data_IF_653048468039
#
_entry.id   IF_653048468039
#
_cell.length_a   1.000
_cell.length_b   1.000
_cell.length_c   1.000
_cell.angle_alpha   90.00
_cell.angle_beta   90.00
_cell.angle_gamma   90.00
#
_symmetry.space_group_name_H-M   'P 1'
#
loop_
_entity.id
_entity.type
_entity.pdbx_description
1 polymer ?
#
# COMPACT_ATOMS: atom_id res chain seq x y z
N UNK A 1 -20.11 -11.17 6.98
CA UNK A 1 -18.67 -11.51 7.83
C UNK A 1 -18.12 -9.63 6.82
N UNK A 2 -17.07 -8.89 7.61
CA UNK A 2 -16.17 -8.08 7.15
C UNK A 2 -15.34 -8.53 6.01
N UNK A 3 -15.14 -9.34 5.71
CA UNK A 3 -13.89 -9.96 4.86
C UNK A 3 -14.74 -10.71 3.64
N UNK A 4 -15.88 -10.70 3.69
CA UNK A 4 -16.75 -11.21 2.75
C UNK A 4 -16.66 -10.53 1.38
N UNK A 5 -16.40 -9.06 1.37
CA UNK A 5 -16.28 -8.36 0.21
C UNK A 5 -15.24 -8.81 -0.79
N UNK A 6 -13.71 -8.73 0.01
CA UNK A 6 -12.60 -9.20 -0.74
C UNK A 6 -13.23 -10.91 -1.65
N UNK A 7 -13.62 -11.69 -0.72
CA UNK A 7 -13.64 -13.08 -1.10
C UNK A 7 -14.99 -13.33 -2.22
N UNK A 8 -15.94 -12.07 -2.42
CA UNK A 8 -16.47 -12.21 -3.57
C UNK A 8 -15.99 -11.81 -4.37
N UNK A 9 -14.89 -10.58 -3.95
CA UNK A 9 -14.26 -10.12 -6.01
C UNK A 9 -13.59 -11.05 -6.04
N UNK A 10 -12.63 -12.34 -5.51
CA UNK A 10 -12.43 -13.21 -5.93
C UNK A 10 -12.77 -13.96 -6.68
N UNK A 11 -14.07 -14.82 -5.78
CA UNK A 11 -15.02 -15.78 -6.69
C UNK A 11 -15.68 -14.62 -7.76
N UNK A 12 -15.73 -13.53 -8.11
CA UNK A 12 -16.45 -12.98 -8.94
C UNK A 12 -15.28 -12.72 -10.40
N UNK A 13 -14.05 -12.33 -10.00
CA UNK A 13 -13.24 -12.56 -11.19
C UNK A 13 -12.87 -13.49 -11.57
N UNK A 14 -12.62 -14.78 -10.69
CA UNK A 14 -12.58 -16.10 -11.65
C UNK A 14 -13.54 -16.41 -11.94
N UNK A 15 -14.73 -16.30 -12.62
CA UNK A 15 -15.65 -16.85 -12.49
C UNK A 15 -16.03 -15.91 -13.68
N UNK A 16 -15.96 -14.56 -13.62
CA UNK A 16 -16.27 -13.37 -14.56
C UNK A 16 -15.43 -12.69 -15.59
N UNK A 17 -14.11 -13.00 -14.96
CA UNK A 17 -12.95 -12.09 -15.54
C UNK A 17 -12.60 -12.70 -16.86
N UNK A 18 -11.75 -11.63 -17.61
CA UNK A 18 -11.23 -11.88 -19.10
C UNK A 18 -9.83 -11.99 -18.74
N UNK A 19 -9.22 -13.04 -19.80
CA UNK A 19 -7.68 -13.24 -19.75
C UNK A 19 -7.13 -11.79 -20.76
N UNK A 20 -6.18 -11.16 -20.12
CA UNK A 20 -5.63 -10.06 -20.22
C UNK A 20 -4.14 -10.51 -20.72
N UNK A 21 -3.28 -9.75 -21.53
CA UNK A 21 -1.63 -10.01 -21.19
C UNK A 21 -1.28 -8.12 -20.50
N UNK A 22 -0.05 -8.53 -19.98
CA UNK A 22 0.13 -7.39 -19.01
C UNK A 22 1.52 -7.34 -19.38
N UNK A 23 2.05 -5.59 -18.17
CA UNK A 23 3.56 -5.41 -18.06
C UNK A 23 4.45 -6.43 -17.56
N UNK A 24 4.20 -7.12 -16.82
CA UNK A 24 4.89 -8.39 -16.77
C UNK A 24 4.92 -9.20 -17.49
N UNK A 25 4.39 -9.97 -18.43
CA UNK A 25 4.25 -11.00 -19.44
C UNK A 25 3.85 -12.25 -18.38
N UNK A 26 3.41 -12.06 -17.43
CA UNK A 26 2.58 -13.52 -16.88
C UNK A 26 1.43 -13.47 -17.14
N UNK A 27 0.45 -12.27 -17.61
CA UNK A 27 -0.93 -12.85 -17.87
C UNK A 27 -1.74 -12.51 -16.69
N UNK A 28 -3.29 -12.39 -17.17
CA UNK A 28 -3.61 -11.60 -15.75
C UNK A 28 -5.41 -12.26 -15.88
N UNK A 29 -6.08 -12.76 -15.06
CA UNK A 29 -7.84 -12.76 -15.18
C UNK A 29 -8.32 -11.01 -14.26
N UNK A 30 -9.03 -10.73 -15.42
CA UNK A 30 -9.32 -8.99 -14.75
C UNK A 30 -10.74 -8.56 -15.00
N UNK A 31 -11.33 -8.01 -14.43
CA UNK A 31 -12.27 -7.31 -14.44
C UNK A 31 -12.28 -5.73 -14.51
N UNK A 32 -12.82 -4.98 -15.05
CA UNK A 32 -13.35 -3.71 -15.16
C UNK A 32 -13.88 -2.77 -14.23
N UNK A 33 -14.15 -2.43 -12.90
CA UNK A 33 -14.70 -1.77 -12.16
C UNK A 33 -15.31 -2.58 -11.23
N UNK A 34 -15.25 -2.51 -9.99
CA UNK A 34 -15.41 -3.22 -8.78
C UNK A 34 -15.62 -2.30 -7.77
N UNK A 35 -16.65 -2.70 -6.84
CA UNK A 35 -16.58 -1.34 -5.51
C UNK A 35 -17.09 -2.70 -4.16
N UNK A 36 -16.14 -2.35 -3.70
CA UNK A 36 -16.27 -3.34 -1.92
C UNK A 36 -16.77 -2.07 -0.94
N UNK A 37 -17.83 -2.40 0.36
CA UNK A 37 -17.97 -1.71 1.43
C UNK A 37 -17.72 -2.66 2.74
N UNK A 38 -16.59 -1.50 3.53
CA UNK A 38 -16.55 -2.34 4.59
C UNK A 38 -16.85 -1.52 5.73
N UNK A 39 -17.96 -1.89 6.66
CA UNK A 39 -18.12 -1.15 8.12
C UNK A 39 -17.39 -1.32 9.06
N UNK A 40 -15.94 -0.56 9.75
CA UNK A 40 -15.10 -0.17 10.66
C UNK A 40 -15.71 -0.28 11.75
N UNK A 41 -16.79 -0.16 12.02
CA UNK A 41 -17.35 -0.34 13.52
C UNK A 41 -17.54 -1.79 13.98
N UNK A 42 -17.69 -2.81 13.01
CA UNK A 42 -17.54 -4.17 12.96
C UNK A 42 -16.36 -5.12 13.21
N UNK A 43 -15.21 -4.00 13.00
CA UNK A 43 -14.05 -4.46 13.17
C UNK A 43 -13.23 -3.76 12.36
N UNK A 44 -11.78 -4.24 11.78
CA UNK A 44 -10.66 -3.68 11.63
C UNK A 44 -10.42 -4.77 10.63
N UNK A 45 -10.68 -4.18 9.00
CA UNK A 45 -10.57 -5.25 7.75
C UNK A 45 -9.25 -5.88 7.61
N UNK A 46 -8.17 -6.45 8.48
CA UNK A 46 -7.04 -6.77 8.41
C UNK A 46 -7.73 -8.84 7.92
N UNK A 47 -7.26 -9.58 6.66
CA UNK A 47 -7.46 -10.82 6.53
C UNK A 47 -7.09 -11.71 7.42
N UNK A 48 -8.38 -12.51 7.32
CA UNK A 48 -8.16 -13.91 8.45
C UNK A 48 -8.08 -15.54 7.97
N UNK A 49 -8.36 -15.38 6.59
CA UNK A 49 -8.30 -16.42 5.29
C UNK A 49 -6.95 -16.67 4.54
N UNK A 50 -6.24 -15.66 5.26
CA UNK A 50 -4.47 -15.66 5.16
C UNK A 50 -4.00 -14.80 6.39
N UNK A 51 -2.64 -14.83 6.53
CA UNK A 51 -1.91 -13.83 7.14
C UNK A 51 -1.56 -12.57 6.60
N UNK A 52 -1.66 -11.50 6.77
CA UNK A 52 -1.66 -10.58 6.22
C UNK A 52 -0.75 -9.50 7.40
N UNK A 53 0.95 -9.18 7.06
CA UNK A 53 1.87 -8.72 7.98
C UNK A 53 1.40 -7.23 8.43
N UNK A 54 0.54 -7.13 9.09
CA UNK A 54 0.17 -5.46 9.78
C UNK A 54 1.43 -4.72 10.01
N UNK A 55 2.58 -4.86 10.25
CA UNK A 55 4.07 -4.50 11.09
C UNK A 55 4.26 -3.86 9.18
N UNK A 56 3.97 -4.44 8.25
CA UNK A 56 4.60 -3.30 7.07
C UNK A 56 3.63 -2.66 6.85
N UNK A 57 2.17 -2.81 6.72
CA UNK A 57 1.25 -1.79 6.59
C UNK A 57 1.61 -1.22 7.12
N UNK A 58 1.31 -0.76 8.62
CA UNK A 58 1.82 0.44 9.55
C UNK A 58 2.84 1.17 9.39
N UNK A 59 3.86 0.43 9.18
CA UNK A 59 5.41 1.31 9.03
C UNK A 59 5.04 2.10 7.38
N UNK A 60 4.92 1.28 6.33
CA UNK A 60 4.39 1.82 5.22
C UNK A 60 3.22 3.32 5.07
N UNK A 61 2.21 2.87 5.65
CA UNK A 61 1.27 3.99 6.03
C UNK A 61 1.72 5.34 6.72
N UNK A 62 2.55 5.10 8.02
CA UNK A 62 3.12 5.84 8.62
C UNK A 62 4.24 6.64 7.83
N UNK A 63 5.29 6.19 7.44
CA UNK A 63 5.90 6.64 6.37
C UNK A 63 5.65 7.71 5.73
N UNK A 64 4.54 7.43 4.52
CA UNK A 64 3.50 8.05 3.57
C UNK A 64 3.06 9.31 4.29
N UNK A 65 2.38 9.32 6.20
CA UNK A 65 1.82 10.28 6.69
C UNK A 65 3.31 11.41 7.38
N UNK A 66 4.19 11.03 7.16
CA UNK A 66 5.77 11.66 7.61
C UNK A 66 5.78 12.67 6.41
N UNK A 67 5.60 12.24 5.15
CA UNK A 67 5.61 12.88 3.70
C UNK A 67 7.33 12.18 3.66
N UNK A 68 7.64 11.32 4.14
CA UNK A 68 9.09 11.34 3.67
C UNK A 68 9.24 9.98 2.10
N UNK A 69 10.43 10.01 1.78
CA UNK A 69 10.29 9.31 0.20
C UNK A 69 11.83 8.50 -0.02
N UNK A 70 12.17 8.33 1.59
CA UNK A 70 13.73 7.37 1.03
C UNK A 70 12.84 6.15 1.87
N UNK A 71 13.32 5.24 1.42
CA UNK A 71 13.48 3.63 2.21
C UNK A 71 13.75 3.36 3.18
N UNK A 72 14.96 4.21 3.85
CA UNK A 72 15.59 4.07 4.99
C UNK A 72 15.00 4.10 6.20
N UNK A 73 13.46 4.55 6.05
CA UNK A 73 12.72 4.89 6.98
C UNK A 73 12.16 3.03 7.10
N UNK A 74 11.92 2.63 5.87
CA UNK A 74 10.82 1.30 5.98
C UNK A 74 12.32 0.60 6.44
N UNK A 75 12.88 0.25 5.68
CA UNK A 75 14.71 -0.70 6.02
C UNK A 75 14.68 -0.27 8.25
N UNK A 76 14.76 0.88 8.71
CA UNK A 76 14.89 0.63 9.83
C UNK A 76 13.54 0.09 10.68
N UNK A 77 12.43 -0.07 9.66
CA UNK A 77 11.21 -0.61 10.37
C UNK A 77 11.13 -2.09 9.82
N UNK A 78 12.39 -2.64 9.22
CA UNK A 78 12.04 -4.16 8.60
C UNK A 78 11.09 -4.28 7.37
N UNK A 79 10.97 -3.34 7.02
CA UNK A 79 9.99 -3.51 6.13
C UNK A 79 10.77 -2.94 4.51
N UNK A 80 10.53 -4.14 3.58
CA UNK A 80 11.68 -4.41 2.22
C UNK A 80 11.02 -4.22 0.64
N UNK A 81 9.10 -3.75 0.72
CA UNK A 81 7.97 -3.64 0.08
C UNK A 81 8.57 -3.04 -0.87
N UNK A 82 9.45 -1.65 -0.63
CA UNK A 82 9.87 -1.15 -1.65
C UNK A 82 11.51 -0.55 -1.95
N UNK A 83 11.96 -2.07 -1.97
CA UNK A 83 13.62 -1.96 -1.75
C UNK A 83 13.89 -2.09 -3.42
N UNK A 84 13.34 -2.97 -4.18
CA UNK A 84 13.48 -2.93 -5.56
C UNK A 84 13.64 -2.11 -6.56
N UNK A 85 12.56 -0.69 -6.06
CA UNK A 85 12.81 0.01 -6.80
C UNK A 85 14.01 1.01 -6.63
N UNK A 86 14.77 1.27 -5.59
CA UNK A 86 15.63 2.23 -4.97
C UNK A 86 16.57 1.24 -5.52
N UNK A 87 16.84 -0.24 -5.33
CA UNK A 87 17.89 -1.10 -5.87
C UNK A 87 18.17 -0.81 -7.31
N UNK A 88 16.96 -1.04 -8.24
CA UNK A 88 16.99 -0.79 -9.50
C UNK A 88 17.70 0.57 -9.87
N UNK A 89 17.64 1.51 -9.44
CA UNK A 89 18.38 3.06 -9.33
C UNK A 89 19.56 3.24 -8.72
N UNK A 90 20.43 2.20 -8.37
CA UNK A 90 21.34 2.15 -7.82
C UNK A 90 22.36 1.60 -8.91
N UNK A 91 21.42 -0.25 -9.13
CA UNK A 91 22.35 -1.50 -10.13
C UNK A 91 22.00 -0.66 -11.57
N UNK A 92 21.63 0.34 -12.25
CA UNK A 92 21.43 1.41 -13.39
C UNK A 92 22.40 2.02 -13.38
N UNK A 93 23.03 2.71 -12.45
CA UNK A 93 23.55 4.05 -12.26
C UNK A 93 24.89 3.89 -12.57
N UNK A 94 26.08 5.15 -13.04
CA UNK A 94 27.57 4.65 -13.14
C UNK A 94 28.36 4.12 -12.01
N UNK A 95 27.97 4.72 -11.16
CA UNK A 95 28.76 3.97 -9.54
C UNK A 95 28.65 2.34 -9.37
N UNK A 96 27.45 1.92 -9.80
CA UNK A 96 27.16 0.58 -9.74
C UNK A 96 28.47 -0.35 -10.04
N UNK A 97 29.53 -1.05 -9.68
CA UNK A 97 30.50 -2.24 -9.71
C UNK A 97 30.46 -3.34 -9.51
N UNK A 98 28.99 -3.83 -9.29
CA UNK A 98 28.87 -5.14 -9.10
C UNK A 98 28.85 -5.73 -10.27
N UNK A 99 28.55 -7.52 -10.42
CA UNK A 99 27.75 -7.89 -11.00
C UNK A 99 26.55 -7.19 -11.69
N UNK A 100 26.20 -8.16 -13.48
CA UNK A 100 25.10 -7.82 -14.56
C UNK A 100 24.15 -8.17 -13.58
N UNK A 101 23.43 -7.23 -12.95
CA UNK A 101 22.17 -6.96 -12.50
C UNK A 101 20.73 -6.88 -13.36
N UNK A 102 21.04 -6.56 -14.60
CA UNK A 102 20.00 -6.49 -15.58
C UNK A 102 18.79 -7.62 -15.35
N UNK A 103 17.92 -7.28 -15.68
CA UNK A 103 16.24 -7.85 -14.99
C UNK A 103 16.12 -8.95 -13.81
N UNK A 104 17.06 -8.37 -12.66
CA UNK A 104 17.39 -9.08 -11.61
C UNK A 104 16.25 -9.66 -11.14
N UNK A 105 14.71 -9.31 -11.30
CA UNK A 105 13.42 -9.43 -11.18
C UNK A 105 12.65 -10.69 -11.77
N UNK A 106 13.36 -10.44 -12.99
CA UNK A 106 12.66 -12.35 -13.37
C UNK A 106 14.03 -13.28 -13.40
N UNK A 107 15.26 -13.31 -13.32
CA UNK A 107 16.57 -13.89 -13.14
C UNK A 107 16.83 -14.22 -11.70
N UNK A 108 16.27 -13.72 -11.28
CA UNK A 108 16.46 -14.15 -9.37
C UNK A 108 14.89 -14.98 -9.39
N UNK A 109 14.26 -15.17 -10.11
CA UNK A 109 12.79 -16.46 -9.78
C UNK A 109 13.83 -17.63 -10.63
N UNK A 110 14.50 -17.40 -11.67
CA UNK A 110 14.82 -18.64 -12.50
C UNK A 110 16.09 -19.20 -12.91
N UNK A 111 17.15 -18.51 -12.09
CA UNK A 111 18.24 -19.37 -12.25
C UNK A 111 18.91 -18.89 -10.77
N UNK A 112 19.47 -20.07 -9.76
CA UNK A 112 19.72 -19.95 -8.61
C UNK A 112 21.13 -19.36 -7.79
N UNK A 113 21.88 -19.74 -9.29
CA UNK A 113 23.34 -19.05 -8.69
C UNK A 113 23.26 -17.56 -8.85
N UNK A 114 22.38 -16.92 -9.71
CA UNK A 114 22.27 -15.40 -10.01
C UNK A 114 21.21 -14.88 -8.66
N UNK A 115 20.67 -15.53 -8.33
CA UNK A 115 19.61 -15.60 -6.73
C UNK A 115 20.49 -15.14 -6.20
N UNK A 116 21.28 -16.09 -5.84
CA UNK A 116 22.55 -15.80 -4.66
C UNK A 116 23.64 -14.78 -4.36
N UNK A 117 23.83 -14.56 -5.91
CA UNK A 117 24.27 -12.91 -6.24
C UNK A 117 23.43 -11.86 -5.97
N UNK A 118 22.47 -11.84 -6.56
CA UNK A 118 21.47 -10.73 -6.18
C UNK A 118 20.71 -10.65 -4.42
N UNK A 119 20.78 -11.77 -3.82
CA UNK A 119 20.60 -11.23 -2.11
C UNK A 119 21.94 -10.62 -1.67
N UNK A 120 23.02 -11.05 -2.02
CA UNK A 120 24.45 -10.18 -1.46
C UNK A 120 24.36 -9.27 -1.89
N UNK A 121 24.48 -8.69 -3.13
CA UNK A 121 24.24 -7.25 -3.47
C UNK A 121 23.10 -6.37 -2.95
N UNK A 122 21.52 -6.60 -3.11
CA UNK A 122 20.42 -6.43 -2.22
C UNK A 122 20.56 -6.03 -0.63
N UNK A 123 21.44 -7.12 0.04
CA UNK A 123 22.33 -6.90 1.13
C UNK A 123 22.93 -5.54 1.40
N UNK A 124 24.08 -5.75 0.53
CA UNK A 124 24.83 -5.07 0.74
C UNK A 124 24.38 -3.42 0.57
N UNK A 125 23.42 -3.33 -0.52
CA UNK A 125 23.04 -2.14 -0.69
C UNK A 125 22.04 -1.48 0.19
N UNK A 126 20.88 -2.55 1.12
CA UNK A 126 20.26 -2.00 2.23
C UNK A 126 21.13 -1.58 2.96
N UNK A 127 22.16 -2.57 3.27
CA UNK A 127 22.99 -1.97 5.02
C UNK A 127 23.60 -0.41 4.11
N UNK A 128 24.42 -0.35 3.01
CA UNK A 128 24.47 1.13 2.94
C UNK A 128 23.46 2.09 2.90
N UNK A 129 22.05 1.67 2.88
CA UNK A 129 21.00 3.06 2.73
C UNK A 129 21.01 3.37 4.45
N UNK A 130 21.46 2.32 4.97
CA UNK A 130 21.14 2.43 6.87
C UNK A 130 22.22 3.02 6.95
N UNK A 131 23.18 2.64 6.57
CA UNK A 131 25.11 2.99 7.19
C UNK A 131 25.66 4.41 7.12
N UNK A 132 24.97 4.72 5.47
CA UNK A 132 26.00 5.67 4.92
C UNK A 132 24.73 7.10 4.35
N UNK A 133 24.44 7.96 4.96
CA UNK A 133 23.86 9.00 5.03
C UNK A 133 24.00 9.60 3.21
N UNK A 134 25.10 9.70 2.72
CA UNK A 134 25.43 10.46 1.63
C UNK A 134 24.71 9.53 0.28
N UNK A 135 24.56 8.13 0.61
CA UNK A 135 24.21 6.86 0.10
C UNK A 135 22.85 6.29 0.05
N UNK A 136 22.21 7.11 1.17
CA UNK A 136 20.80 6.94 1.50
C UNK A 136 20.20 8.21 0.87
N UNK A 137 20.63 9.51 0.79
CA UNK A 137 20.46 10.41 -0.15
C UNK A 137 20.09 10.73 -1.18
N UNK A 138 20.41 9.34 -1.97
CA UNK A 138 21.55 9.12 -3.50
C UNK A 138 20.23 8.01 -4.28
N UNK A 139 20.35 6.89 -3.30
CA UNK A 139 19.86 5.80 -3.79
C UNK A 139 18.71 5.33 -3.32
N UNK A 140 18.58 5.64 -1.77
CA UNK A 140 17.47 5.62 -1.09
C UNK A 140 16.17 6.11 -1.44
N UNK A 141 15.86 7.44 -1.91
CA UNK A 141 15.09 8.34 -2.12
C UNK A 141 14.50 8.36 -3.41
N UNK A 142 13.21 7.66 -3.50
CA UNK A 142 11.79 7.21 -4.59
C UNK A 142 11.86 8.13 -4.98
N UNK A 143 12.07 9.76 -5.20
CA UNK A 143 11.34 10.68 -5.56
C UNK A 143 9.83 11.07 -5.21
N UNK A 144 8.60 11.38 -6.73
CA UNK A 144 7.70 11.80 -6.19
C UNK A 144 6.70 10.73 -5.83
N UNK A 145 6.92 9.62 -4.93
CA UNK A 145 6.05 8.74 -4.58
C UNK A 145 4.75 9.27 -3.50
N UNK A 146 4.06 8.27 -2.85
CA UNK A 146 2.82 8.88 -2.36
C UNK A 146 3.00 10.05 -1.33
N UNK A 147 4.44 9.57 -0.47
CA UNK A 147 4.62 10.67 0.77
C UNK A 147 4.55 12.04 0.26
N UNK A 148 5.19 12.22 -0.50
CA UNK A 148 5.31 13.58 -1.59
C UNK A 148 4.27 14.05 -1.90
N UNK A 149 3.79 13.35 -2.30
CA UNK A 149 2.19 13.83 -3.41
C UNK A 149 1.32 14.17 -2.53
N UNK A 150 1.34 13.50 -1.13
CA UNK A 150 0.44 13.52 -0.31
C UNK A 150 0.54 14.55 0.85
N UNK A 151 1.72 15.11 1.15
CA UNK A 151 2.30 15.90 2.20
C UNK A 151 2.94 17.66 1.42
N UNK A 152 3.38 17.18 0.02
CA UNK A 152 4.00 18.08 -0.51
C UNK A 152 4.13 18.42 -1.93
N UNK A 153 2.96 18.08 -2.14
CA UNK A 153 2.78 18.38 -3.68
C UNK A 153 3.29 19.54 -4.34
N UNK A 154 4.23 19.62 -5.03
CA UNK A 154 4.37 20.59 -5.80
C UNK A 154 3.47 21.54 -6.67
N UNK A 155 3.76 22.70 -6.91
CA UNK A 155 2.75 23.45 -7.43
C UNK A 155 3.76 24.03 -8.83
N UNK A 156 3.39 24.62 -9.66
CA UNK A 156 3.82 25.78 -10.32
C UNK A 156 4.66 26.30 -10.25
N UNK A 157 4.23 27.25 -9.44
CA UNK A 157 5.44 28.56 -8.38
C UNK A 157 6.71 28.35 -7.80
N UNK A 158 6.29 26.57 -7.78
CA UNK A 158 7.66 26.13 -6.62
C UNK A 158 7.74 25.93 -5.36
N UNK A 159 5.85 25.92 -4.68
CA UNK A 159 5.33 25.92 -3.58
C UNK A 159 5.07 24.75 -3.68
N UNK A 160 4.97 24.37 -1.86
CA UNK A 160 4.28 22.64 -1.78
C UNK A 160 2.85 22.84 -0.80
N UNK A 161 2.16 21.75 -1.23
CA UNK A 161 1.11 21.81 -0.78
C UNK A 161 1.03 20.55 0.28
N UNK A 162 0.29 20.20 1.34
CA UNK A 162 0.11 19.25 2.03
C UNK A 162 -1.08 19.05 2.21
N UNK A 163 -1.59 17.96 1.33
CA UNK A 163 -3.01 17.90 1.19
C UNK A 163 -3.83 17.22 2.19
N UNK A 164 -3.04 16.52 2.70
CA UNK A 164 -3.34 15.97 3.97
C UNK A 164 -3.94 16.52 5.52
N UNK A 165 -2.86 17.64 5.49
CA UNK A 165 -3.23 18.56 6.89
C UNK A 165 -4.30 19.54 6.20
N UNK A 166 -4.64 20.07 4.89
CA UNK A 166 -5.68 20.18 4.15
C UNK A 166 -6.97 20.03 4.71
N UNK A 167 -6.99 18.75 4.23
CA UNK A 167 -8.16 17.74 4.25
C UNK A 167 -8.33 17.37 5.76
N UNK A 168 -7.80 17.05 6.73
CA UNK A 168 -7.97 17.32 8.51
C UNK A 168 -8.74 18.66 8.42
N UNK A 169 -8.37 19.49 7.96
CA UNK A 169 -8.59 21.16 8.51
C UNK A 169 -9.80 21.16 7.79
N UNK A 170 -10.23 20.56 6.56
CA UNK A 170 -11.42 20.46 6.40
C UNK A 170 -12.55 20.02 6.93
N UNK A 171 -12.51 18.87 7.27
CA UNK A 171 -13.25 17.70 8.04
C UNK A 171 -13.54 18.50 9.20
N UNK A 172 -12.56 18.96 9.89
CA UNK A 172 -12.82 19.54 11.71
C UNK A 172 -13.51 20.44 11.26
N UNK A 173 -13.66 21.56 10.33
CA UNK A 173 -14.08 23.05 9.72
C UNK A 173 -15.44 22.88 8.87
N UNK A 174 -15.55 22.25 8.34
CA UNK A 174 -16.35 21.81 7.13
C UNK A 174 -16.85 20.52 6.93
N UNK A 175 -17.30 19.96 7.53
CA UNK A 175 -17.30 18.61 7.56
C UNK A 175 -18.14 17.90 6.90
N UNK A 176 -19.08 19.22 6.36
CA UNK A 176 -20.29 18.45 4.94
C UNK A 176 -19.71 18.66 3.45
N UNK A 177 -18.23 19.06 3.71
CA UNK A 177 -17.83 19.28 2.36
C UNK A 177 -17.63 18.23 1.34
N UNK A 178 -17.88 18.37 0.11
CA UNK A 178 -17.99 17.70 -0.79
C UNK A 178 -16.70 17.41 -1.69
N UNK A 179 -15.50 18.50 -0.63
CA UNK A 179 -14.21 18.54 -1.73
C UNK A 179 -13.40 17.68 -1.00
N UNK A 180 -13.28 16.88 0.03
CA UNK A 180 -12.40 16.12 1.03
C UNK A 180 -11.39 15.19 0.44
N UNK A 181 -10.99 15.81 -0.70
CA UNK A 181 -10.10 14.60 -1.45
C UNK A 181 -8.65 14.83 -1.47
N UNK A 182 -7.95 13.97 -1.35
CA UNK A 182 -6.51 13.83 -1.29
C UNK A 182 -5.90 12.78 -2.99
N UNK A 183 -5.12 13.59 -3.99
CA UNK A 183 -4.90 12.58 -5.45
C UNK A 183 -3.35 12.69 -4.95
N UNK A 184 -3.17 11.21 -5.46
CA UNK A 184 -1.58 11.38 -5.76
C UNK A 184 -1.29 11.12 -7.51
N UNK A 185 -2.83 11.72 -8.16
CA UNK A 185 -2.03 11.34 -9.50
C UNK A 185 -1.41 12.77 -10.27
N UNK A 186 -0.44 13.29 -10.34
CA UNK A 186 0.32 14.01 -10.75
C UNK A 186 0.50 13.91 -12.00
N UNK A 187 -0.26 14.44 -13.05
CA UNK A 187 -0.24 14.51 -14.69
C UNK A 187 1.88 14.71 -15.23
N UNK A 188 2.50 15.52 -14.30
CA UNK A 188 3.01 16.03 -15.25
C UNK A 188 4.23 15.16 -14.77
N UNK A 189 4.10 13.86 -13.32
CA UNK A 189 5.18 13.11 -12.83
C UNK A 189 4.77 11.92 -13.46
N UNK A 190 3.89 11.31 -13.90
CA UNK A 190 3.46 9.73 -14.07
C UNK A 190 3.77 9.68 -15.75
N UNK A 191 4.23 10.45 -16.42
CA UNK A 191 4.97 10.23 -17.79
C UNK A 191 6.66 9.33 -17.26
N UNK A 192 7.25 9.75 -15.94
CA UNK A 192 8.31 9.29 -16.07
C UNK A 192 8.59 8.51 -14.56
N UNK A 193 7.71 8.74 -13.71
CA UNK A 193 7.45 7.36 -12.84
C UNK A 193 7.78 6.14 -13.30
N UNK A 194 8.43 5.16 -11.97
CA UNK A 194 8.97 4.31 -12.19
C UNK A 194 7.71 3.26 -11.85
N UNK A 195 6.84 3.81 -11.55
CA UNK A 195 5.26 3.11 -10.78
C UNK A 195 4.36 4.16 -10.46
N UNK A 196 3.73 4.69 -11.79
CA UNK A 196 2.47 5.76 -11.29
C UNK A 196 1.66 5.03 -10.56
N UNK A 197 0.75 6.07 -9.24
CA UNK A 197 0.30 5.52 -8.24
C UNK A 197 -0.57 4.69 -8.38
N UNK A 198 -0.99 3.44 -7.78
CA UNK A 198 -1.97 2.76 -7.96
C UNK A 198 -3.11 3.34 -7.48
N UNK A 199 -3.54 3.58 -6.56
CA UNK A 199 -3.83 4.28 -5.51
C UNK A 199 -3.80 5.76 -5.51
N UNK A 200 -5.13 5.94 -6.90
CA UNK A 200 -4.32 7.27 -7.65
C UNK A 200 -5.66 8.27 -6.67
N UNK A 201 -6.92 8.50 -5.95
CA UNK A 201 -7.21 9.44 -5.43
C UNK A 201 -8.35 8.65 -4.26
N UNK A 202 -8.07 9.66 -3.02
CA UNK A 202 -9.17 9.33 -1.90
C UNK A 202 -10.24 10.64 -1.30
N UNK A 203 -11.24 10.50 -1.42
CA UNK A 203 -12.15 11.01 -0.95
C UNK A 203 -12.74 10.46 0.79
N UNK A 204 -12.93 11.58 1.56
CA UNK A 204 -13.53 11.62 2.71
C UNK A 204 -14.96 12.27 2.87
N UNK A 205 -16.08 11.32 3.84
CA UNK A 205 -17.34 12.06 3.85
C UNK A 205 -17.36 11.99 5.25
N UNK A 206 -18.09 13.05 5.84
CA UNK A 206 -18.50 12.86 7.23
C UNK A 206 -20.24 12.83 7.41
N UNK A 207 -20.62 12.15 7.50
CA UNK A 207 -22.29 12.24 8.46
C UNK A 207 -22.72 11.43 9.47
N UNK A 208 -23.52 11.67 10.52
CA UNK A 208 -24.19 11.52 12.09
C UNK A 208 -23.26 11.12 12.69
N UNK A 209 -21.71 12.06 12.46
CA UNK A 209 -20.63 11.74 13.38
C UNK A 209 -19.49 10.90 13.35
N UNK A 210 -19.87 10.30 11.82
CA UNK A 210 -19.27 9.08 11.46
C UNK A 210 -17.97 9.84 10.40
N UNK A 211 -17.05 9.46 9.99
CA UNK A 211 -15.94 9.59 8.73
C UNK A 211 -15.87 8.07 8.22
N UNK A 212 -16.16 8.14 6.64
CA UNK A 212 -16.04 7.23 6.12
C UNK A 212 -14.38 7.83 4.85
N UNK A 213 -14.42 7.28 4.01
CA UNK A 213 -13.08 6.87 3.36
C UNK A 213 -13.85 6.27 2.40
N UNK A 214 -13.25 6.69 1.07
CA UNK A 214 -13.42 6.29 -0.31
C UNK A 214 -12.17 6.30 -1.44
N UNK A 215 -11.49 5.10 -1.73
CA UNK A 215 -10.51 5.22 -2.08
C UNK A 215 -10.83 4.47 -3.93
N UNK A 216 -10.31 5.37 -5.39
CA UNK A 216 -10.59 5.02 -6.19
C UNK A 216 -8.74 4.33 -6.54
N UNK A 217 -8.84 3.31 -6.65
CA UNK A 217 -7.06 2.23 -7.09
C UNK A 217 -7.57 1.91 -8.89
N UNK A 218 -6.81 2.42 -9.22
CA UNK A 218 -6.59 2.41 -10.74
C UNK A 218 -6.47 1.20 -11.23
N UNK A 219 -5.70 0.05 -10.00
CA UNK A 219 -5.20 -0.87 -10.73
C UNK A 219 -4.52 -1.61 -9.23
N UNK A 220 -5.50 -3.05 -9.26
CA UNK A 220 -5.10 -3.65 -7.71
C UNK A 220 -5.14 -5.16 -8.18
N UNK A 221 -3.90 -5.73 -7.91
CA UNK A 221 -3.59 -6.93 -7.56
C UNK A 221 -4.06 -7.45 -6.78
N UNK A 222 -5.36 -8.26 -6.94
CA UNK A 222 -6.39 -9.10 -5.87
C UNK A 222 -5.57 -9.93 -4.82
N UNK A 223 -4.81 -10.88 -5.12
CA UNK A 223 -4.30 -11.56 -4.20
C UNK A 223 -3.22 -11.20 -3.32
N UNK A 224 -2.41 -10.11 -3.92
CA UNK A 224 -0.89 -9.51 -2.96
C UNK A 224 -1.16 -8.74 -2.65
N UNK A 225 -1.60 -7.26 -3.42
CA UNK A 225 -1.81 -6.18 -3.24
C UNK A 225 -3.25 -5.60 -2.27
N UNK A 226 -4.09 -6.25 -2.78
CA UNK A 226 -5.48 -5.52 -2.24
C UNK A 226 -5.60 -6.09 -0.79
N UNK A 227 -5.29 -7.03 -0.60
CA UNK A 227 -4.97 -7.17 1.40
C UNK A 227 -4.62 -6.09 2.11
N UNK A 228 -3.02 -5.87 1.56
CA UNK A 228 -2.21 -4.22 2.49
C UNK A 228 -3.20 -3.36 1.90
N UNK A 229 -4.02 -2.82 1.24
CA UNK A 229 -4.37 -1.60 0.78
C UNK A 229 -5.82 -1.80 1.08
N UNK A 230 -6.95 -2.58 1.66
CA UNK A 230 -7.71 -2.46 2.73
C UNK A 230 -7.31 -2.24 3.62
N UNK A 231 -6.17 -3.32 4.33
CA UNK A 231 -5.48 -2.78 5.87
C UNK A 231 -5.41 -1.33 5.83
N UNK A 232 -4.90 -0.35 4.79
CA UNK A 232 -3.83 0.54 4.77
C UNK A 232 -4.92 1.52 5.17
N UNK A 233 -5.71 2.05 3.79
CA UNK A 233 -6.70 2.89 3.93
C UNK A 233 -7.91 2.82 5.22
N UNK A 234 -8.37 1.76 5.93
CA UNK A 234 -9.24 1.16 6.91
C UNK A 234 -8.20 1.88 8.37
N UNK A 235 -6.98 2.25 8.27
CA UNK A 235 -5.87 2.27 9.44
C UNK A 235 -5.38 3.99 8.73
N UNK A 236 -5.84 4.53 7.76
CA UNK A 236 -6.04 5.70 7.45
C UNK A 236 -7.21 6.56 8.06
N UNK A 237 -8.29 5.77 8.15
CA UNK A 237 -9.57 6.17 8.90
C UNK A 237 -9.61 6.41 9.99
N UNK A 238 -9.10 5.66 10.26
CA UNK A 238 -9.21 5.48 12.02
C UNK A 238 -7.91 6.45 12.65
N UNK A 239 -7.16 6.64 11.73
CA UNK A 239 -6.18 7.98 12.37
C UNK A 239 -7.25 9.30 12.66
N UNK A 240 -7.32 9.46 11.07
CA UNK A 240 -7.99 10.68 10.91
C UNK A 240 -9.66 11.04 11.28
N UNK A 241 -10.05 9.69 11.45
CA UNK A 241 -11.64 10.11 12.67
C UNK A 241 -11.01 10.59 14.21
N UNK A 242 -10.45 9.53 14.33
CA UNK A 242 -9.63 10.02 16.34
C UNK A 242 -8.74 11.18 15.91
N UNK A 243 -7.87 11.41 15.21
CA UNK A 243 -7.20 13.24 14.86
C UNK A 243 -8.54 14.37 14.89
N UNK A 244 -9.84 14.18 14.48
CA UNK A 244 -10.83 14.53 13.79
C UNK A 244 -11.93 14.53 15.49
N UNK A 245 -11.54 13.86 15.92
CA UNK A 245 -13.07 13.42 16.84
C UNK A 245 -14.25 12.90 16.40
N UNK A 246 -14.18 12.12 16.16
CA UNK A 246 -15.26 11.45 15.24
C UNK A 246 -14.63 9.91 14.87
N UNK A 247 -16.42 9.18 15.02
CA UNK A 247 -16.46 7.58 14.96
C UNK A 247 -16.31 7.26 13.61
N UNK A 248 -15.58 5.66 13.55
CA UNK A 248 -15.66 5.37 12.09
C UNK A 248 -17.22 5.35 11.72
N UNK A 249 -16.87 5.04 10.13
CA UNK A 249 -17.95 5.17 9.22
C UNK A 249 -17.43 3.74 8.20
N UNK A 250 -17.78 3.68 7.11
CA UNK A 250 -16.92 2.80 6.55
C UNK A 250 -15.77 3.08 5.19
N UNK A 251 -15.09 2.18 5.04
CA UNK A 251 -14.16 2.05 4.13
C UNK A 251 -14.79 1.77 2.73
N UNK A 252 -14.67 2.70 1.65
CA UNK A 252 -15.35 2.11 0.51
C UNK A 252 -14.06 1.93 -0.73
N UNK A 253 -13.84 0.72 -1.10
CA UNK A 253 -13.04 0.77 -1.83
C UNK A 253 -13.20 0.21 -3.43
N UNK A 254 -13.33 1.31 -4.23
CA UNK A 254 -13.20 1.43 -5.45
C UNK A 254 -12.19 1.40 -6.83
N UNK A 255 -12.11 -0.16 -7.40
CA UNK A 255 -11.03 -0.34 -8.53
C UNK A 255 -11.42 -0.46 -10.03
N UNK A 256 -10.63 -0.01 -10.53
CA UNK A 256 -10.53 -0.02 -11.86
C UNK A 256 -9.79 -0.98 -12.32
N UNK A 257 -9.02 -1.49 -12.59
CA UNK A 257 -8.64 -3.12 -13.16
C UNK A 257 -8.19 -3.70 -12.02
N UNK A 258 -9.45 -4.67 -11.62
CA UNK A 258 -9.17 -5.53 -10.75
C UNK A 258 -8.70 -7.07 -11.42
N UNK A 259 -7.16 -7.62 -10.56
CA UNK A 259 -6.61 -8.73 -11.54
C UNK A 259 -6.37 -9.81 -10.42
N UNK A 260 -6.73 -10.85 -10.84
CA UNK A 260 -5.93 -12.19 -10.29
C UNK A 260 -4.50 -12.55 -11.33
N UNK A 261 -3.42 -12.15 -11.17
CA UNK A 261 -2.19 -12.90 -11.49
C UNK A 261 -2.55 -14.17 -12.14
N UNK A 262 -2.11 -15.33 -13.04
CA UNK A 262 -2.48 -16.25 -13.76
C UNK A 262 -1.44 -17.21 -12.89
N UNK A 263 -0.43 -17.05 -12.40
CA UNK A 263 0.13 -18.06 -11.20
C UNK A 263 -0.30 -17.46 -10.10
N UNK A 264 -1.46 -17.14 -9.58
CA UNK A 264 -1.80 -16.41 -8.24
C UNK A 264 -3.13 -17.69 -8.54
N UNK A 265 -3.79 -18.42 -9.01
CA UNK A 265 -4.78 -18.44 -9.43
C UNK A 265 -5.15 -19.89 -8.23
N UNK A 266 -4.16 -20.74 -8.51
CA UNK A 266 -4.50 -22.05 -7.02
C UNK A 266 -4.33 -21.33 -5.43
N UNK A 267 -3.86 -20.26 -5.45
CA UNK A 267 -3.63 -19.57 -4.53
C UNK A 267 -4.96 -19.24 -4.22
N UNK A 268 -5.42 -18.35 -4.58
CA UNK A 268 -6.80 -17.74 -4.52
C UNK A 268 -7.92 -19.21 -4.02
N UNK A 269 -7.83 -19.92 -5.24
CA UNK A 269 -8.41 -20.85 -4.99
C UNK A 269 -8.57 -21.90 -3.54
N UNK A 270 -7.32 -22.02 -2.84
CA UNK A 270 -6.71 -22.30 -1.74
C UNK A 270 -7.45 -21.30 -0.14
N UNK A 271 -7.51 -20.00 -0.82
CA UNK A 271 -7.65 -18.64 0.12
C UNK A 271 -9.63 -19.47 0.47
N UNK A 272 -10.26 -19.50 -0.67
CA UNK A 272 -11.48 -19.39 -0.85
C UNK A 272 -12.26 -20.77 -0.36
N UNK A 273 -11.59 -21.85 0.21
CA UNK A 273 -11.68 -23.05 0.80
C UNK A 273 -11.92 -22.81 2.26
N UNK A 274 -11.13 -21.34 2.75
CA UNK A 274 -11.29 -21.27 4.14
C UNK A 274 -12.37 -20.71 4.62
N UNK A 275 -12.98 -20.97 5.95
CA UNK A 275 -14.19 -20.35 6.53
C UNK A 275 -13.23 -18.61 6.98
N UNK A 276 -13.79 -17.38 6.68
CA UNK A 276 -13.20 -16.60 7.80
C UNK A 276 -13.60 -16.26 8.77
N UNK A 277 -12.77 -15.83 9.94
CA UNK A 277 -12.63 -16.32 11.09
C UNK A 277 -12.86 -14.34 11.66
N UNK A 278 -13.46 -14.01 13.14
CA UNK A 278 -13.79 -13.08 13.58
C UNK A 278 -12.97 -12.02 13.14
N UNK A 279 -13.36 -10.99 12.67
CA UNK A 279 -12.11 -9.78 12.64
C UNK A 279 -11.46 -9.11 13.68
N UNK A 280 -10.16 -8.80 13.77
CA UNK A 280 -9.81 -8.47 15.09
C UNK A 280 -10.03 -6.99 15.35
N UNK A 281 -9.67 -5.81 16.42
CA UNK A 281 -9.56 -4.92 17.11
C UNK A 281 -8.38 -4.14 16.38
N UNK A 282 -8.84 -2.39 16.20
CA UNK A 282 -7.86 -2.12 15.77
C UNK A 282 -7.24 -1.36 17.76
N UNK A 283 -5.89 -1.22 17.97
CA UNK A 283 -5.97 -0.54 19.21
C UNK A 283 -4.57 0.33 19.01
N UNK A 284 -4.64 2.08 19.64
CA UNK A 284 -3.66 2.74 19.82
C UNK A 284 -2.93 2.83 21.34
N UNK A 285 -1.93 2.38 21.55
CA UNK A 285 -1.12 2.08 22.95
C UNK A 285 -1.26 3.64 23.57
N UNK A 286 -0.63 4.35 22.48
CA UNK A 286 -0.42 5.74 22.89
C UNK A 286 -1.40 6.46 21.91
N UNK A 287 -2.12 8.02 22.66
CA UNK A 287 -2.69 8.90 22.00
C UNK A 287 -1.96 10.19 21.49
N UNK A 288 -1.96 10.42 20.41
CA UNK A 288 -1.62 11.79 19.38
C UNK A 288 -1.96 12.75 19.54
N UNK A 289 -1.87 13.96 19.55
CA UNK A 289 -2.62 14.73 19.36
C UNK A 289 -2.56 15.44 17.60
N UNK A 290 -1.54 15.00 16.83
CA UNK A 290 -1.71 14.70 15.37
C UNK A 290 -1.48 13.33 15.14
N UNK A 291 -1.87 12.90 13.85
CA UNK A 291 -1.53 12.02 13.11
C UNK A 291 -0.30 11.38 12.60
N UNK A 292 0.67 12.70 12.83
CA UNK A 292 2.04 12.65 12.15
C UNK A 292 2.98 11.84 13.42
N UNK A 293 2.68 12.11 14.46
CA UNK A 293 3.59 11.54 15.52
C UNK A 293 3.31 10.16 15.96
N UNK A 294 2.39 9.93 14.97
CA UNK A 294 2.32 7.62 15.80
C UNK A 294 3.30 7.24 14.74
N UNK A 295 4.16 6.15 15.70
CA UNK A 295 5.13 5.32 15.72
C UNK A 295 4.22 3.95 15.72
N UNK A 296 5.16 3.04 14.81
CA UNK A 296 5.09 1.84 14.68
C UNK A 296 4.29 1.24 15.73
N UNK A 297 5.08 1.50 17.01
CA UNK A 297 4.67 0.88 18.19
C UNK A 297 3.22 0.75 18.77
N UNK A 298 3.07 2.21 18.49
CA UNK A 298 1.32 2.81 19.16
C UNK A 298 0.24 2.17 18.38
N UNK A 299 0.54 1.40 17.43
CA UNK A 299 -0.65 0.64 16.63
C UNK A 299 -0.58 -0.76 16.97
N UNK A 300 -1.44 -1.43 17.02
CA UNK A 300 -1.49 -2.95 17.13
C UNK A 300 -3.05 -3.09 16.99
N UNK A 301 -3.09 -4.90 16.80
CA UNK A 301 -4.52 -5.06 16.26
C UNK A 301 -4.28 -6.57 17.35
N UNK A 302 -5.67 -6.46 18.22
CA UNK A 302 -6.09 -7.20 19.26
C UNK A 302 -7.11 -8.55 18.56
N UNK A 303 -6.49 -10.16 18.74
CA UNK A 303 -7.73 -10.52 18.47
C UNK A 303 -7.52 -10.96 17.18
N UNK A 304 -6.01 -10.83 15.96
CA UNK A 304 -5.73 -11.42 14.86
C UNK A 304 -5.30 -12.83 15.06
N UNK A 305 -6.48 -13.66 14.57
CA UNK A 305 -6.57 -15.15 14.70
C UNK A 305 -6.37 -15.24 12.79
N UNK A 306 -5.30 -15.68 11.94
CA UNK A 306 -5.41 -15.76 10.53
C UNK A 306 -5.15 -17.29 10.58
N UNK A 307 -5.84 -17.57 9.38
CA UNK A 307 -5.45 -19.28 8.68
C UNK A 307 -3.67 -18.89 8.30
N UNK A 308 -3.02 -19.88 8.08
CA UNK A 308 -1.16 -19.90 7.58
C UNK A 308 -1.30 -18.68 6.80
N UNK A 309 -0.26 -18.38 6.66
CA UNK A 309 0.32 -17.42 4.84
C UNK A 309 -0.34 -18.49 4.09
N UNK A 310 -0.52 -17.88 3.15
CA UNK A 310 -0.30 -18.59 1.72
C UNK A 310 0.43 -17.84 0.57
N UNK A 311 1.51 -18.71 0.41
CA UNK A 311 3.27 -17.95 -0.51
C UNK A 311 2.24 -17.56 -1.98
N UNK A 312 3.01 -16.91 -2.66
CA UNK A 312 2.81 -16.47 -3.85
C UNK A 312 4.26 -15.81 -4.56
N UNK A 313 4.40 -15.96 -5.66
CA UNK A 313 5.29 -15.56 -6.35
C UNK A 313 5.10 -14.18 -6.86
N UNK A 314 5.88 -12.97 -6.27
CA UNK A 314 5.80 -11.42 -6.85
C UNK A 314 6.02 -11.63 -8.65
N UNK A 315 4.58 -10.76 -9.56
CA UNK A 315 4.60 -10.93 -10.78
C UNK A 315 5.10 -9.49 -11.02
N UNK A 316 6.73 -9.20 -12.03
CA UNK A 316 7.73 -8.02 -11.79
C UNK A 316 7.88 -7.99 -13.37
#
# INVERSE_FOLDING_TARGET
>A
MLEEQYLNLERYVLENGHLKGDRTQTGTLSTFGYQMRFDLSEGFPLLTTKRVPFGLIKSELLWFLKGDTNIRYLLQHNNHIWDEWAFKKWVESDEYQGPDMTDFGHRSLTDPEFNELYKIEKQRFTEQILEDDTFSAKYGDLGNVYGSQWRAWKTSTGETIDQISNVIDMIKNNPNSRRMIVSAWNPEDVPTSALPPCHSLFQFYVADGKLSCQLYQRSGDIFLGIPFNIASYALLTELIAKATGLEVGEFIHTIGDAHIYSNHLDQVKEQLERTPRPAPKLKFKQVHDSIFDYEPGDIVVEGYDPHPTIKAPVAV
#
